data_IF_144700547304
#
_entry.id   IF_144700547304
#
_cell.length_a   1.000
_cell.length_b   1.000
_cell.length_c   1.000
_cell.angle_alpha   90.00
_cell.angle_beta   90.00
_cell.angle_gamma   90.00
#
_symmetry.space_group_name_H-M   'P 1'
#
loop_
_entity.id
_entity.type
_entity.pdbx_description
1 polymer ?
#
# COMPACT_ATOMS: atom_id res chain seq x y z
N UNK A 1 0.14 36.67 -10.01
CA UNK A 1 0.45 35.84 -9.49
C UNK A 1 1.60 35.19 -10.08
N UNK A 2 3.17 35.23 -9.16
CA UNK A 2 4.27 34.94 -9.02
C UNK A 2 4.04 33.37 -9.72
N UNK A 3 4.59 32.98 -10.74
CA UNK A 3 4.93 31.29 -11.08
C UNK A 3 5.81 30.84 -10.13
N UNK A 4 6.73 31.51 -9.28
CA UNK A 4 8.04 30.99 -8.96
C UNK A 4 7.12 30.73 -7.66
N UNK A 5 6.32 31.86 -6.94
CA UNK A 5 6.32 31.62 -5.60
C UNK A 5 4.96 30.46 -5.20
N UNK A 6 4.07 30.50 -6.23
CA UNK A 6 3.00 29.13 -6.28
C UNK A 6 3.87 27.83 -6.49
N UNK A 7 4.81 27.81 -7.03
CA UNK A 7 5.58 26.45 -7.35
C UNK A 7 6.52 25.88 -5.87
N UNK A 8 6.99 27.34 -5.57
CA UNK A 8 7.79 26.80 -4.07
C UNK A 8 6.96 26.77 -3.14
N UNK A 9 5.67 27.39 -2.64
CA UNK A 9 4.46 27.08 -1.84
C UNK A 9 3.95 25.63 -2.43
N UNK A 10 4.00 25.26 -3.45
CA UNK A 10 3.28 23.90 -3.56
C UNK A 10 4.29 22.56 -3.51
N UNK A 11 5.81 22.49 -3.42
CA UNK A 11 7.00 22.45 -3.19
C UNK A 11 6.97 22.05 -1.68
N UNK A 12 6.94 23.29 -0.91
CA UNK A 12 6.97 23.34 0.44
C UNK A 12 5.83 22.42 1.03
N UNK A 13 4.47 22.80 0.51
CA UNK A 13 3.47 22.23 0.76
C UNK A 13 3.40 20.83 1.02
N UNK A 14 4.13 19.96 -0.64
CA UNK A 14 4.05 18.32 -0.52
C UNK A 14 5.37 17.79 0.49
N UNK A 15 6.80 18.83 0.37
CA UNK A 15 7.41 18.27 1.31
C UNK A 15 6.99 18.53 2.45
N UNK A 16 6.52 19.25 3.06
CA UNK A 16 5.45 19.17 4.81
C UNK A 16 4.58 17.98 4.48
N UNK A 17 4.00 17.67 4.07
CA UNK A 17 3.15 16.52 3.81
C UNK A 17 3.77 15.23 3.83
N UNK A 18 4.83 15.15 3.16
CA UNK A 18 6.17 13.97 3.19
C UNK A 18 6.43 13.24 4.24
N UNK A 19 6.76 14.66 5.18
CA UNK A 19 7.38 14.68 6.74
C UNK A 19 6.73 14.13 7.61
N UNK A 20 5.15 14.10 7.47
CA UNK A 20 4.46 13.45 8.56
C UNK A 20 4.58 12.43 9.11
N UNK A 21 5.16 11.97 10.59
CA UNK A 21 5.52 10.40 10.88
C UNK A 21 4.13 9.42 10.63
N UNK A 22 4.80 8.42 10.54
CA UNK A 22 4.14 7.06 10.11
C UNK A 22 3.70 7.17 11.56
N UNK A 23 2.31 7.40 11.15
CA UNK A 23 1.82 7.53 13.13
C UNK A 23 1.34 5.86 13.13
N UNK A 24 1.89 4.91 12.98
CA UNK A 24 1.81 3.24 13.14
C UNK A 24 2.99 3.59 14.60
N UNK A 25 2.17 3.18 16.03
CA UNK A 25 2.78 2.58 16.39
C UNK A 25 3.14 1.21 17.02
N UNK A 26 2.60 0.07 16.04
CA UNK A 26 2.74 -0.78 15.70
C UNK A 26 3.55 -1.45 14.70
N UNK A 27 4.28 -2.47 15.46
CA UNK A 27 5.79 -2.67 14.79
C UNK A 27 5.46 -4.11 13.98
N UNK A 28 5.96 -4.33 13.11
CA UNK A 28 5.28 -5.30 12.07
C UNK A 28 6.18 -6.86 12.61
N UNK A 29 5.76 -8.17 12.23
CA UNK A 29 6.61 -9.42 12.99
C UNK A 29 7.94 -9.64 11.98
N UNK A 30 8.85 -9.13 12.56
CA UNK A 30 10.22 -8.88 11.15
C UNK A 30 10.64 -10.25 10.96
N UNK A 31 10.73 -11.17 11.44
CA UNK A 31 11.20 -12.39 11.34
C UNK A 31 10.63 -13.32 10.25
N UNK A 32 8.96 -12.91 10.14
CA UNK A 32 8.09 -13.13 9.48
C UNK A 32 8.13 -12.62 8.06
N UNK A 33 8.17 -11.06 8.12
CA UNK A 33 8.97 -10.34 6.98
C UNK A 33 9.61 -10.38 6.06
N UNK A 34 10.56 -10.92 6.92
CA UNK A 34 12.22 -10.79 5.90
C UNK A 34 11.50 -12.10 5.08
N UNK A 35 11.05 -13.36 5.16
CA UNK A 35 10.98 -14.72 4.40
C UNK A 35 10.35 -14.03 3.66
N UNK A 36 9.70 -13.16 3.26
CA UNK A 36 8.92 -12.19 1.87
C UNK A 36 9.19 -11.28 1.58
N UNK A 37 10.37 -10.66 1.89
CA UNK A 37 10.79 -9.52 1.27
C UNK A 37 11.04 -9.94 -0.17
N UNK A 38 11.44 -8.83 -0.95
CA UNK A 38 11.33 -8.43 -2.34
C UNK A 38 12.70 -9.81 -3.27
N UNK A 39 13.90 -9.88 -2.05
CA UNK A 39 14.70 -10.68 -2.35
C UNK A 39 14.59 -11.85 -1.91
N UNK A 40 14.02 -12.28 -0.82
CA UNK A 40 13.71 -13.88 -0.71
C UNK A 40 12.63 -14.38 -1.59
N UNK A 41 11.37 -13.33 -1.96
CA UNK A 41 10.67 -13.99 -3.28
C UNK A 41 11.30 -14.15 -4.71
N UNK A 42 12.26 -13.20 -5.19
CA UNK A 42 13.66 -13.46 -6.33
C UNK A 42 14.41 -14.54 -5.70
N UNK A 43 15.13 -15.07 -5.12
CA UNK A 43 15.06 -16.10 -4.70
C UNK A 43 14.32 -17.32 -4.73
N UNK A 44 13.01 -17.61 -4.10
CA UNK A 44 12.52 -18.78 -4.43
C UNK A 44 11.41 -18.73 -5.48
N UNK A 45 11.08 -17.66 -6.43
CA UNK A 45 10.38 -17.75 -7.51
C UNK A 45 11.12 -17.55 -9.05
N UNK A 46 12.14 -16.93 -8.66
CA UNK A 46 13.22 -16.11 -9.43
C UNK A 46 13.35 -14.53 -9.68
N UNK A 47 14.08 -14.15 -10.40
CA UNK A 47 14.27 -12.88 -10.85
C UNK A 47 14.16 -12.07 -12.23
N UNK A 48 13.67 -13.43 -13.29
CA UNK A 48 13.35 -13.01 -14.63
C UNK A 48 11.73 -12.31 -14.67
N UNK A 49 11.87 -11.54 -15.55
CA UNK A 49 10.59 -10.48 -15.90
C UNK A 49 10.16 -11.80 -17.44
N UNK A 50 9.60 -12.98 -16.95
CA UNK A 50 9.65 -13.77 -18.36
C UNK A 50 7.54 -14.43 -17.99
N UNK A 51 6.87 -13.69 -16.66
CA UNK A 51 5.80 -14.93 -16.56
C UNK A 51 5.07 -13.93 -17.46
N UNK A 52 3.82 -14.60 -18.00
CA UNK A 52 2.36 -13.85 -18.01
C UNK A 52 1.63 -13.66 -17.25
N UNK A 53 0.60 -12.67 -17.40
CA UNK A 53 -0.52 -12.51 -16.20
C UNK A 53 -1.27 -13.31 -15.48
N UNK A 54 -1.10 -14.38 -15.93
CA UNK A 54 -1.85 -15.70 -15.26
C UNK A 54 -0.84 -16.27 -13.95
N UNK A 55 0.57 -16.40 -14.62
CA UNK A 55 1.52 -17.15 -14.01
C UNK A 55 1.51 -16.01 -12.67
N UNK A 56 1.93 -14.76 -13.03
CA UNK A 56 2.45 -14.22 -12.02
C UNK A 56 1.45 -13.56 -10.89
N UNK A 57 -0.26 -13.74 -11.22
CA UNK A 57 -1.34 -13.85 -10.33
C UNK A 57 -0.84 -15.56 -9.37
N UNK A 58 -0.99 -16.67 -9.93
CA UNK A 58 -0.24 -17.87 -9.52
C UNK A 58 0.54 -17.86 -8.17
N UNK A 59 1.66 -17.26 -9.14
CA UNK A 59 2.77 -16.74 -7.29
C UNK A 59 2.09 -15.78 -6.55
N UNK A 60 1.37 -14.87 -6.87
CA UNK A 60 0.99 -13.79 -5.74
C UNK A 60 -0.13 -14.51 -5.21
N UNK A 61 -0.88 -15.60 -5.54
CA UNK A 61 -1.58 -16.34 -4.66
C UNK A 61 -1.02 -17.34 -3.85
N UNK A 62 0.14 -18.10 -4.15
CA UNK A 62 0.56 -18.92 -3.74
C UNK A 62 1.42 -18.17 -2.25
N UNK A 63 2.00 -17.03 -2.53
CA UNK A 63 2.83 -16.27 -1.75
C UNK A 63 0.91 -15.68 -0.29
N UNK A 64 0.29 -15.79 -1.36
CA UNK A 64 -0.94 -15.02 -0.13
C UNK A 64 -1.36 -16.26 0.78
N UNK A 65 -1.34 -17.73 0.12
CA UNK A 65 -1.59 -18.73 0.98
C UNK A 65 -0.50 -19.15 1.79
N UNK A 66 0.68 -19.14 1.59
CA UNK A 66 1.80 -19.64 2.68
C UNK A 66 1.89 -17.94 3.86
N UNK A 67 1.44 -17.40 3.87
CA UNK A 67 1.17 -15.99 4.06
C UNK A 67 0.34 -16.05 5.36
N UNK A 68 -0.72 -16.65 4.45
CA UNK A 68 -2.57 -17.04 5.91
C UNK A 68 -1.77 -18.10 6.98
N UNK A 69 -1.02 -19.17 6.24
CA UNK A 69 -0.92 -20.24 7.31
C UNK A 69 -0.15 -19.86 7.87
N UNK A 70 1.12 -19.18 7.80
CA UNK A 70 2.23 -18.35 8.57
C UNK A 70 1.43 -17.29 9.89
N UNK A 71 0.54 -16.16 9.54
CA UNK A 71 0.25 -15.83 10.00
C UNK A 71 -1.30 -16.14 10.96
N UNK A 72 -1.95 -17.02 10.61
CA UNK A 72 -2.67 -17.75 11.92
C UNK A 72 -2.04 -18.28 12.76
N UNK A 73 -1.04 -18.82 12.90
CA UNK A 73 -0.12 -20.13 13.52
C UNK A 73 0.88 -18.93 14.74
N UNK A 74 0.65 -17.69 14.19
CA UNK A 74 1.45 -16.66 15.01
C UNK A 74 0.05 -16.05 16.57
N UNK A 75 1.53 -16.42 17.74
CA UNK A 75 0.67 -15.54 18.69
C UNK A 75 0.71 -14.45 18.89
N UNK A 76 0.44 -13.46 17.89
CA UNK A 76 0.85 -12.10 18.07
C UNK A 76 -0.74 -11.48 18.07
N UNK A 77 -0.87 -10.20 18.67
CA UNK A 77 -2.40 -9.04 18.28
C UNK A 77 -2.45 -8.99 17.32
N UNK A 78 -3.76 -9.02 17.15
CA UNK A 78 -4.21 -8.69 15.87
C UNK A 78 -3.99 -7.72 14.94
N UNK A 79 -3.71 -6.70 15.72
CA UNK A 79 -3.18 -5.51 14.90
C UNK A 79 -1.94 -5.47 14.19
N UNK A 80 -0.91 -6.20 15.26
CA UNK A 80 0.56 -6.86 14.34
C UNK A 80 0.16 -7.73 13.31
N UNK A 81 -0.37 -8.85 13.42
CA UNK A 81 -1.09 -9.80 12.34
C UNK A 81 -1.12 -8.80 11.05
N UNK A 82 -2.27 -7.93 11.24
CA UNK A 82 -3.06 -7.38 10.02
C UNK A 82 -1.99 -6.26 9.57
N UNK A 83 -1.37 -5.52 10.39
CA UNK A 83 -0.17 -4.77 9.81
C UNK A 83 0.59 -5.63 9.09
N UNK A 84 1.44 -6.72 9.64
CA UNK A 84 2.32 -7.85 8.76
C UNK A 84 2.20 -8.50 7.96
N UNK A 85 0.71 -8.59 7.57
CA UNK A 85 -0.15 -9.21 6.43
C UNK A 85 -0.02 -8.01 5.33
N UNK A 86 -0.15 -6.60 5.84
CA UNK A 86 -0.59 -5.47 4.70
C UNK A 86 0.84 -5.60 4.58
N UNK A 87 1.85 -5.16 4.83
CA UNK A 87 3.54 -5.11 4.66
C UNK A 87 3.12 -6.09 3.50
N UNK A 88 3.69 -7.85 3.66
CA UNK A 88 3.93 -8.73 2.66
C UNK A 88 3.33 -8.86 1.71
N UNK A 89 1.41 -8.21 1.37
CA UNK A 89 1.24 -8.11 0.54
C UNK A 89 1.21 -7.36 -0.81
N UNK A 90 1.85 -6.19 0.46
CA UNK A 90 2.15 -4.86 -0.63
C UNK A 90 3.56 -5.15 -1.22
N UNK A 91 4.79 -6.19 -0.71
CA UNK A 91 5.69 -6.58 -1.37
C UNK A 91 5.51 -7.80 -2.36
N UNK A 92 4.53 -8.82 -1.89
CA UNK A 92 3.84 -10.18 -3.00
C UNK A 92 3.78 -9.19 -4.18
N UNK A 93 2.94 -8.13 -3.97
CA UNK A 93 2.35 -7.97 -5.29
C UNK A 93 3.21 -6.90 -6.37
N UNK A 94 3.98 -5.92 -5.41
CA UNK A 94 5.24 -5.55 -6.16
C UNK A 94 5.83 -6.64 -6.83
N UNK A 95 6.59 -7.61 -6.20
CA UNK A 95 7.18 -8.58 -6.92
C UNK A 95 6.37 -9.26 -8.06
N UNK A 96 5.39 -10.15 -7.71
CA UNK A 96 4.32 -10.16 -9.25
C UNK A 96 4.35 -9.49 -10.08
N UNK A 97 4.30 -7.99 -9.68
CA UNK A 97 4.25 -6.72 -11.44
C UNK A 97 5.78 -6.91 -11.99
N UNK A 98 6.95 -7.02 -10.79
CA UNK A 98 8.06 -7.03 -11.33
C UNK A 98 8.26 -8.33 -12.43
N UNK A 99 7.36 -9.29 -12.01
CA UNK A 99 7.68 -10.69 -12.86
C UNK A 99 6.94 -11.02 -14.45
N UNK A 100 5.77 -9.43 -13.98
CA UNK A 100 5.25 -9.72 -15.41
C UNK A 100 5.93 -8.91 -16.86
N UNK A 101 5.80 -10.30 -17.79
CA UNK A 101 5.99 -10.25 -18.99
C UNK A 101 5.01 -9.64 -19.90
N UNK A 102 4.01 -9.83 -19.76
CA UNK A 102 3.00 -9.46 -20.73
C UNK A 102 2.87 -8.03 -20.83
N UNK A 103 3.58 -7.49 -19.85
CA UNK A 103 3.20 -5.93 -19.45
C UNK A 103 4.31 -5.31 -19.84
N UNK A 104 4.97 -5.34 -20.97
CA UNK A 104 6.41 -4.31 -21.08
C UNK A 104 6.35 -2.70 -22.07
N UNK A 105 7.36 -1.59 -21.11
CA UNK A 105 7.29 -1.00 -21.64
C UNK A 105 6.61 -0.16 -20.54
N UNK A 106 7.10 1.47 -20.59
CA UNK A 106 7.55 2.39 -19.21
C UNK A 106 5.73 2.56 -19.04
N UNK A 107 5.33 3.32 -20.22
CA UNK A 107 3.82 3.42 -20.78
C UNK A 107 2.84 2.85 -19.69
N UNK A 108 2.96 1.23 -19.81
CA UNK A 108 1.88 0.55 -19.13
C UNK A 108 2.01 0.41 -18.03
N UNK A 109 3.56 0.24 -17.31
CA UNK A 109 3.48 0.70 -16.07
C UNK A 109 3.55 1.92 -15.09
N UNK A 110 3.34 2.87 -16.06
CA UNK A 110 2.75 4.11 -15.67
C UNK A 110 1.53 4.19 -15.35
N UNK A 111 0.32 3.46 -16.47
CA UNK A 111 -1.04 3.27 -16.49
C UNK A 111 -1.62 2.33 -14.80
N UNK A 112 -0.43 1.48 -14.55
CA UNK A 112 -1.08 0.58 -13.34
C UNK A 112 -0.52 1.18 -12.47
N UNK A 113 0.60 2.25 -12.21
CA UNK A 113 0.88 3.28 -11.02
C UNK A 113 -0.07 4.55 -10.63
N UNK A 114 -0.51 5.01 -11.83
CA UNK A 114 -1.76 5.84 -12.13
C UNK A 114 -2.62 5.17 -11.28
N UNK A 115 -3.51 3.94 -11.83
CA UNK A 115 -4.78 3.30 -11.70
C UNK A 115 -4.42 3.27 -10.03
N UNK A 116 -3.05 2.56 -9.43
CA UNK A 116 -2.83 2.50 -7.87
C UNK A 116 -3.34 3.61 -6.96
N UNK A 117 -2.55 4.57 -7.73
CA UNK A 117 -2.90 5.99 -7.22
C UNK A 117 -4.47 6.74 -7.02
N UNK A 118 -4.78 6.51 -8.13
CA UNK A 118 -6.27 6.53 -8.22
C UNK A 118 -7.39 5.56 -6.92
N UNK A 119 -7.10 4.52 -7.25
CA UNK A 119 -8.11 3.38 -6.33
C UNK A 119 -7.66 3.47 -4.88
N UNK A 120 -6.31 3.62 -4.73
CA UNK A 120 -5.57 3.63 -3.63
C UNK A 120 -5.18 5.04 -2.74
N UNK A 121 -5.93 5.72 -3.49
CA UNK A 121 -5.12 7.56 -2.57
C UNK A 121 -6.30 8.42 -3.39
N UNK A 122 -6.12 8.96 -4.81
CA UNK A 122 -7.16 10.07 -4.71
C UNK A 122 -8.53 9.72 -5.23
N UNK A 123 -8.87 8.61 -5.06
CA UNK A 123 -10.66 8.01 -4.85
C UNK A 123 -10.68 8.44 -3.36
N UNK A 124 -9.93 8.46 -2.73
CA UNK A 124 -10.65 8.91 -1.53
C UNK A 124 -10.30 10.09 -0.59
N UNK A 125 -9.53 11.32 -1.50
CA UNK A 125 -9.36 12.51 -0.86
C UNK A 125 -10.86 13.25 -0.48
N UNK A 126 -12.02 13.14 -1.16
CA UNK A 126 -13.18 13.38 -0.50
C UNK A 126 -13.45 13.17 1.12
N UNK A 127 -13.05 11.39 1.25
CA UNK A 127 -13.41 10.79 2.41
C UNK A 127 -12.30 12.02 3.43
N UNK A 128 -10.88 12.25 3.33
CA UNK A 128 -10.02 12.49 4.01
C UNK A 128 -10.70 14.26 4.28
N UNK A 129 -11.22 15.08 3.37
CA UNK A 129 -11.20 15.94 3.85
C UNK A 129 -12.09 16.21 4.64
N UNK A 130 -13.46 15.37 4.43
CA UNK A 130 -14.00 15.38 5.80
C UNK A 130 -13.52 14.90 6.77
N UNK A 131 -13.38 14.12 6.96
CA UNK A 131 -12.90 13.63 8.11
C UNK A 131 -11.91 14.38 9.01
N UNK A 132 -11.04 15.92 8.04
CA UNK A 132 -10.12 16.75 9.02
C UNK A 132 -11.11 18.10 9.03
N UNK A 133 -12.17 18.32 8.44
CA UNK A 133 -13.12 18.76 8.91
C UNK A 133 -13.84 18.28 10.26
N UNK A 134 -13.94 17.43 9.79
CA UNK A 134 -14.90 17.00 10.91
C UNK A 134 -14.16 16.83 12.47
N UNK A 135 -12.97 16.52 12.38
CA UNK A 135 -11.61 16.67 13.25
C UNK A 135 -11.06 17.99 13.54
N UNK A 136 -11.20 19.05 12.46
CA UNK A 136 -11.29 20.29 13.12
C UNK A 136 -12.07 21.05 13.74
N UNK A 137 -13.02 20.62 13.34
CA UNK A 137 -14.37 21.24 14.58
C UNK A 137 -14.47 20.55 15.68
N UNK A 138 -14.24 19.14 15.93
CA UNK A 138 -13.84 18.39 17.50
C UNK A 138 -12.48 19.36 18.62
N UNK A 139 -11.42 19.43 17.02
CA UNK A 139 -10.37 19.99 18.14
C UNK A 139 -10.27 21.53 18.25
N UNK A 140 -11.26 22.28 17.75
CA UNK A 140 -11.47 23.92 17.84
C UNK A 140 -10.28 24.23 16.72
N UNK A 141 -9.17 23.60 15.91
CA UNK A 141 -8.19 23.86 14.92
C UNK A 141 -8.20 23.15 13.67
N UNK A 142 -7.85 24.26 12.95
CA UNK A 142 -7.20 23.70 11.62
C UNK A 142 -6.99 22.08 11.58
N UNK A 143 -7.31 21.06 10.82
CA UNK A 143 -5.97 20.28 10.52
C UNK A 143 -6.12 19.71 9.13
N UNK A 144 -5.29 19.06 8.51
CA UNK A 144 -4.81 18.38 7.26
C UNK A 144 -4.35 17.02 7.06
N UNK A 145 -4.29 16.22 8.26
CA UNK A 145 -3.93 15.08 8.93
C UNK A 145 -3.99 13.75 7.93
N UNK A 146 -5.67 13.78 7.45
CA UNK A 146 -6.02 12.64 6.33
C UNK A 146 -6.08 13.36 5.23
N UNK A 147 -5.86 14.00 4.65
CA UNK A 147 -5.99 14.78 3.71
C UNK A 147 -4.22 14.61 3.04
N UNK A 148 -3.46 14.51 4.10
CA UNK A 148 -2.04 14.71 3.95
C UNK A 148 -2.08 13.11 4.17
N UNK A 149 -2.56 11.91 4.81
CA UNK A 149 -1.94 10.92 4.74
C UNK A 149 -2.65 10.04 2.84
N UNK A 150 -3.53 10.65 2.60
CA UNK A 150 -4.18 10.30 1.19
C UNK A 150 -3.54 10.62 0.37
N UNK A 151 -2.49 12.28 0.05
CA UNK A 151 -1.52 12.37 -0.86
C UNK A 151 -0.73 11.65 -0.20
N UNK A 152 -0.18 11.56 0.96
CA UNK A 152 1.15 10.46 0.98
C UNK A 152 1.10 8.97 0.13
N UNK A 153 -0.26 8.72 0.63
CA UNK A 153 -0.81 7.11 0.03
C UNK A 153 -0.50 7.05 -1.77
N UNK A 154 -1.38 8.33 -2.03
CA UNK A 154 -1.13 8.78 -4.05
C UNK A 154 0.25 8.22 -4.24
N UNK A 155 1.57 9.17 -3.48
CA UNK A 155 2.32 8.77 -4.11
C UNK A 155 3.21 7.54 -3.65
N UNK A 156 2.98 7.07 -2.60
CA UNK A 156 3.66 6.02 -2.73
C UNK A 156 3.18 4.95 -3.62
N UNK A 157 1.71 4.75 -3.56
CA UNK A 157 1.25 4.00 -5.14
C UNK A 157 1.97 4.11 -6.37
N UNK A 158 1.87 5.85 -6.80
CA UNK A 158 2.53 6.16 -7.82
C UNK A 158 4.10 6.08 -8.17
N UNK A 159 4.67 6.45 -6.75
CA UNK A 159 6.48 6.08 -7.35
C UNK A 159 6.94 4.87 -6.20
N UNK A 160 6.45 3.50 -6.50
CA UNK A 160 6.91 2.79 -5.59
C UNK A 160 8.42 2.01 -5.10
N UNK A 161 8.96 2.78 -6.36
CA UNK A 161 10.34 2.06 -6.47
C UNK A 161 11.27 3.50 -5.52
N UNK A 162 10.71 4.45 -5.28
CA UNK A 162 11.31 5.93 -5.12
C UNK A 162 11.23 6.00 -3.70
N UNK A 163 9.88 5.36 -3.35
CA UNK A 163 8.89 6.28 -1.94
C UNK A 163 9.45 4.69 -0.96
N UNK A 164 9.75 4.12 -0.94
CA UNK A 164 10.38 2.81 -0.04
C UNK A 164 8.59 2.51 0.95
N UNK A 165 7.60 3.15 0.74
CA UNK A 165 6.09 2.78 0.80
C UNK A 165 5.41 2.24 0.53
N UNK A 166 4.15 1.77 0.96
CA UNK A 166 3.20 0.70 0.83
C UNK A 166 2.06 1.31 0.46
N UNK A 167 1.80 0.25 -0.76
CA UNK A 167 0.29 0.33 -1.31
C UNK A 167 -0.48 -0.52 -1.83
N UNK A 168 -1.33 -0.68 -0.80
CA UNK A 168 -1.86 0.55 0.03
C UNK A 168 -1.04 0.08 1.41
N UNK A 169 -0.73 1.08 2.06
CA UNK A 169 -0.49 0.83 3.82
C UNK A 169 -1.57 1.08 4.85
N UNK A 170 -0.99 0.29 5.61
CA UNK A 170 -1.88 -0.36 7.15
C UNK A 170 -2.87 0.70 7.39
N UNK A 171 -1.57 1.99 7.64
CA UNK A 171 -2.65 3.32 8.62
C UNK A 171 -3.90 3.73 7.53
N UNK A 172 -3.24 4.09 6.15
CA UNK A 172 -4.80 4.63 5.23
C UNK A 172 -6.19 3.19 5.38
N UNK A 173 -5.15 1.82 5.38
CA UNK A 173 -6.68 1.08 5.28
C UNK A 173 -7.46 1.46 6.52
N UNK A 174 -6.92 1.37 7.47
CA UNK A 174 -7.35 1.46 9.42
C UNK A 174 -8.09 3.44 9.69
N UNK A 175 -7.06 4.22 8.97
CA UNK A 175 -7.73 6.10 9.04
C UNK A 175 -8.47 6.18 8.41
N UNK A 176 -8.40 6.25 7.07
CA UNK A 176 -9.32 6.53 6.06
C UNK A 176 -10.07 5.35 5.13
N UNK A 177 -10.07 4.48 5.07
CA UNK A 177 -10.63 3.23 4.78
C UNK A 177 -11.40 2.41 5.81
N UNK A 178 -11.27 3.16 6.75
CA UNK A 178 -11.95 2.66 8.03
C UNK A 178 -11.94 1.18 8.51
N UNK A 179 -10.97 0.83 8.06
CA UNK A 179 -11.33 -0.39 7.70
C UNK A 179 -10.54 -1.45 9.55
N UNK A 180 -11.05 -2.56 10.47
CA UNK A 180 -10.83 -3.13 11.21
C UNK A 180 -9.62 -4.18 10.50
N UNK A 181 -8.94 -4.30 12.08
CA UNK A 181 -8.17 -5.26 11.95
C UNK A 181 -7.99 -6.47 11.53
N UNK A 182 -9.55 -6.93 12.10
CA UNK A 182 -9.85 -8.45 11.42
C UNK A 182 -10.35 -8.02 9.77
N UNK A 183 -10.57 -6.75 9.53
CA UNK A 183 -11.15 -6.97 8.26
C UNK A 183 -9.73 -7.03 6.99
N UNK A 184 -8.64 -6.40 7.53
CA UNK A 184 -7.41 -6.28 7.40
C UNK A 184 -6.95 -7.60 7.26
N UNK A 185 -7.01 -8.92 8.26
CA UNK A 185 -6.42 -9.83 8.61
C UNK A 185 -7.10 -10.85 6.97
N UNK A 186 -8.65 -10.83 7.30
CA UNK A 186 -9.15 -11.41 6.28
C UNK A 186 -9.30 -11.08 4.47
N UNK A 187 -8.39 -10.08 4.27
CA UNK A 187 -7.95 -9.29 3.16
C UNK A 187 -6.66 -10.58 2.43
N UNK A 188 -6.26 -10.71 3.75
CA UNK A 188 -5.00 -11.40 3.07
C UNK A 188 -5.05 -13.08 3.15
N UNK A 189 -6.50 -13.57 3.65
CA UNK A 189 -6.54 -14.90 2.96
C UNK A 189 -7.84 -14.67 1.90
N UNK A 190 -8.01 -13.89 1.32
CA UNK A 190 -9.28 -14.33 0.33
C UNK A 190 -8.43 -12.95 -0.84
N UNK A 191 -7.69 -13.62 -2.14
CA UNK A 191 -7.75 -12.44 -2.82
C UNK A 191 -9.43 -12.71 -3.47
N UNK A 192 -9.34 -11.56 -4.47
CA UNK A 192 -10.44 -10.92 -5.30
C UNK A 192 -11.50 -12.08 -5.87
N UNK A 193 -12.56 -12.90 -5.83
CA UNK A 193 -13.48 -13.99 -5.89
C UNK A 193 -13.45 -13.82 -7.24
N UNK A 194 -13.59 -13.00 -8.36
CA UNK A 194 -13.77 -12.32 -9.97
C UNK A 194 -12.94 -12.88 -10.62
N UNK A 195 -11.97 -13.52 -9.94
CA UNK A 195 -10.34 -13.21 -10.37
C UNK A 195 -9.62 -14.69 -10.00
N UNK A 196 -10.33 -15.39 -9.01
CA UNK A 196 -9.65 -17.06 -8.75
C UNK A 196 -10.16 -17.96 -9.85
N UNK A 197 -10.48 -17.78 -10.47
CA UNK A 197 -10.52 -18.80 -11.99
C UNK A 197 -10.26 -18.94 -13.06
N UNK A 198 -9.13 -18.72 -13.01
CA UNK A 198 -7.61 -19.72 -13.58
C UNK A 198 -7.17 -20.28 -13.38
#
# INVERSE_FOLDING_TARGET
MNLFGTLAVTLCAIFVLIILPDEDSVEPVHDLLLNYQKEALKSRYGDARSLNRSETRRIYNSVLSEVQKAIFNLHEDADRKAYTCSRIRSQARQYARSRDGTYKGPLLEIALQLRDGYVHGVKYLHVALQKDLSYSLALQRPTLLHTAMVVRQTYYCLAPTLSGGECPSYAFLRVIRDKSDTEILESCVRSNKGFNGV
#
